data_IF_421046586406
#
_entry.id   IF_421046586406
#
_cell.length_a   1.000
_cell.length_b   1.000
_cell.length_c   1.000
_cell.angle_alpha   90.00
_cell.angle_beta   90.00
_cell.angle_gamma   90.00
#
_symmetry.space_group_name_H-M   'P 1'
#
loop_
_entity.id
_entity.type
_entity.pdbx_description
1 polymer ?
#
# COMPACT_ATOMS: atom_id res chain seq x y z
N UNK A 1 17.17 3.88 -26.65
CA UNK A 1 18.32 3.80 -25.67
C UNK A 1 17.36 4.57 -24.33
N UNK A 2 17.14 4.16 -23.31
CA UNK A 2 15.80 4.56 -22.31
C UNK A 2 16.95 5.77 -21.64
N UNK A 3 16.67 6.85 -22.01
CA UNK A 3 17.34 8.17 -21.08
C UNK A 3 17.32 8.38 -19.52
N UNK A 4 16.84 7.61 -18.79
CA UNK A 4 15.74 7.62 -17.78
C UNK A 4 16.84 6.24 -16.81
N UNK A 5 17.60 5.20 -16.73
CA UNK A 5 18.06 4.49 -15.99
C UNK A 5 17.26 3.54 -15.33
N UNK A 6 16.53 3.26 -15.95
CA UNK A 6 15.22 2.02 -15.66
C UNK A 6 15.62 1.50 -16.65
N UNK A 7 16.84 -0.09 -16.02
CA UNK A 7 17.06 -1.11 -17.09
C UNK A 7 18.88 -1.26 -17.12
N UNK A 8 18.96 -0.65 -16.45
CA UNK A 8 20.53 -0.34 -16.07
C UNK A 8 21.13 -1.03 -14.67
N UNK A 9 22.18 -1.98 -14.65
CA UNK A 9 22.92 -2.39 -13.15
C UNK A 9 23.43 -0.95 -12.47
N UNK A 10 22.47 -1.64 -11.36
CA UNK A 10 23.17 -0.71 -10.05
C UNK A 10 24.73 -0.58 -9.81
N UNK A 11 25.33 -1.43 -10.36
CA UNK A 11 26.62 -1.29 -10.67
C UNK A 11 27.69 -0.54 -11.40
N UNK A 12 26.59 -0.26 -12.65
CA UNK A 12 27.24 0.34 -13.94
C UNK A 12 26.72 1.95 -14.13
N UNK A 13 25.39 2.40 -13.05
CA UNK A 13 24.60 3.74 -13.28
C UNK A 13 25.51 4.33 -12.73
N UNK A 14 25.81 5.81 -13.27
CA UNK A 14 26.21 7.15 -12.69
C UNK A 14 25.84 7.34 -11.64
N UNK A 15 26.60 7.64 -10.96
CA UNK A 15 26.31 7.82 -8.97
C UNK A 15 25.18 8.79 -8.79
N UNK A 16 25.17 9.99 -9.77
CA UNK A 16 24.27 10.77 -9.58
C UNK A 16 23.08 10.38 -10.17
N UNK A 17 22.33 9.40 -11.24
CA UNK A 17 21.40 8.91 -11.84
C UNK A 17 20.85 7.83 -10.57
N UNK A 18 21.70 7.71 -9.34
CA UNK A 18 21.37 6.36 -8.43
C UNK A 18 20.53 7.55 -7.11
N UNK A 19 21.17 8.36 -6.64
CA UNK A 19 20.27 9.24 -5.99
C UNK A 19 18.71 10.10 -6.49
N UNK A 20 19.12 9.87 -7.54
CA UNK A 20 17.24 10.65 -8.43
C UNK A 20 16.70 9.38 -8.07
N UNK A 21 17.12 8.30 -8.71
CA UNK A 21 16.19 7.16 -8.99
C UNK A 21 15.49 6.52 -7.56
N UNK A 22 16.69 6.62 -6.27
CA UNK A 22 16.38 6.37 -5.39
C UNK A 22 14.91 7.44 -4.65
N UNK A 23 15.06 8.32 -5.17
CA UNK A 23 14.10 9.86 -4.19
C UNK A 23 13.11 9.63 -5.15
N UNK A 24 12.74 9.30 -6.49
CA UNK A 24 11.70 8.36 -7.12
C UNK A 24 11.04 7.82 -6.77
N UNK A 25 12.04 6.69 -5.82
CA UNK A 25 10.92 5.15 -5.46
C UNK A 25 10.37 5.92 -4.12
N UNK A 26 11.28 6.65 -3.68
CA UNK A 26 10.61 7.12 -2.07
C UNK A 26 9.44 7.95 -2.43
N UNK A 27 9.15 8.74 -3.56
CA UNK A 27 8.40 9.02 -3.84
C UNK A 27 6.68 8.81 -4.40
N UNK A 28 7.06 7.56 -4.84
CA UNK A 28 6.55 6.55 -5.66
C UNK A 28 5.70 5.73 -4.23
N UNK A 29 6.78 5.37 -3.24
CA UNK A 29 6.24 4.79 -1.95
C UNK A 29 5.72 5.53 -1.33
N UNK A 30 5.69 7.18 -0.88
CA UNK A 30 4.71 7.03 -0.11
C UNK A 30 3.46 7.82 -0.51
N UNK A 31 3.35 7.93 -1.90
CA UNK A 31 1.99 7.87 -2.84
C UNK A 31 1.03 6.71 -2.67
N UNK A 32 2.01 5.57 -2.82
CA UNK A 32 1.33 4.54 -2.87
C UNK A 32 0.40 3.86 -1.19
N UNK A 33 1.19 4.42 -0.28
CA UNK A 33 0.60 4.10 1.11
C UNK A 33 -0.78 5.40 1.03
N UNK A 34 -0.73 6.60 0.75
CA UNK A 34 -2.16 6.94 0.70
C UNK A 34 -2.98 6.65 -0.42
N UNK A 35 -2.61 6.07 -1.66
CA UNK A 35 -3.37 5.52 -2.46
C UNK A 35 -4.28 4.29 -1.93
N UNK A 36 -3.68 3.49 -0.99
CA UNK A 36 -4.01 2.24 -0.14
C UNK A 36 -4.87 2.67 0.56
N UNK A 37 -5.08 3.83 1.12
CA UNK A 37 -5.50 4.29 1.99
C UNK A 37 -6.70 4.93 1.74
N UNK A 38 -6.38 5.97 0.61
CA UNK A 38 -8.05 6.31 -0.10
C UNK A 38 -8.98 5.36 -0.59
N UNK A 39 -8.30 4.16 -1.31
CA UNK A 39 -8.97 3.09 -1.90
C UNK A 39 -9.94 2.50 -0.90
N UNK A 40 -9.70 2.21 0.56
CA UNK A 40 -9.98 2.01 1.54
C UNK A 40 -11.39 2.35 2.03
N UNK A 41 -10.82 3.97 2.58
CA UNK A 41 -11.77 4.98 2.85
C UNK A 41 -13.28 5.30 1.74
N UNK A 42 -12.92 4.87 0.15
CA UNK A 42 -13.88 4.96 -0.32
C UNK A 42 -15.11 3.77 -0.81
N UNK A 43 -14.52 2.72 -0.63
CA UNK A 43 -14.52 1.60 -0.10
C UNK A 43 -15.96 1.64 1.12
N UNK A 44 -15.66 1.83 2.51
CA UNK A 44 -16.19 2.03 3.53
C UNK A 44 -17.28 3.50 2.92
N UNK A 45 -16.93 4.36 2.58
CA UNK A 45 -17.72 5.45 2.36
C UNK A 45 -19.08 5.05 1.13
N UNK A 46 -18.96 4.37 0.19
CA UNK A 46 -20.12 3.25 -0.50
C UNK A 46 -20.68 2.49 0.55
N UNK A 47 -20.36 1.26 1.21
CA UNK A 47 -20.79 1.15 2.15
C UNK A 47 -21.89 1.88 3.55
N UNK A 48 -21.46 3.23 3.72
CA UNK A 48 -22.22 3.95 4.95
C UNK A 48 -23.61 4.11 4.06
N UNK A 49 -23.46 3.97 2.57
CA UNK A 49 -24.81 4.74 1.47
C UNK A 49 -25.36 3.13 1.51
N UNK A 50 -24.89 2.63 1.26
CA UNK A 50 -25.91 1.25 0.62
C UNK A 50 -26.74 0.49 2.30
N UNK A 51 -25.84 0.42 3.03
CA UNK A 51 -25.98 0.16 4.67
C UNK A 51 -26.52 1.20 5.96
N UNK A 52 -27.86 1.04 5.70
CA UNK A 52 -28.27 1.89 7.13
C UNK A 52 -28.74 1.79 8.72
N UNK A 53 -27.82 0.50 8.53
CA UNK A 53 -27.89 -0.15 9.87
C UNK A 53 -26.86 0.54 10.59
N UNK A 54 -27.88 0.92 12.24
CA UNK A 54 -26.68 1.68 13.06
C UNK A 54 -25.47 1.27 13.56
N UNK A 55 -25.51 -0.19 13.91
CA UNK A 55 -24.31 -0.98 14.14
C UNK A 55 -23.11 -1.22 13.38
N UNK A 56 -23.28 -1.36 11.64
CA UNK A 56 -23.02 -1.19 10.59
C UNK A 56 -22.18 0.15 10.33
N UNK A 57 -22.87 1.38 10.42
CA UNK A 57 -22.35 2.31 10.39
C UNK A 57 -21.76 2.99 11.34
N UNK A 58 -21.69 2.46 12.83
CA UNK A 58 -20.69 2.43 13.72
C UNK A 58 -19.19 1.68 13.41
N UNK A 59 -19.58 0.67 13.12
CA UNK A 59 -17.88 -0.14 12.87
C UNK A 59 -17.54 0.25 11.76
N UNK A 60 -18.24 1.16 10.81
CA UNK A 60 -17.69 1.54 9.74
C UNK A 60 -17.43 3.03 9.72
N UNK A 61 -17.21 3.19 10.74
CA UNK A 61 -16.66 5.17 11.13
C UNK A 61 -15.25 4.47 12.16
N UNK A 62 -15.65 3.92 12.68
CA UNK A 62 -14.40 3.28 13.69
C UNK A 62 -13.26 2.84 12.82
N UNK A 63 -13.58 2.02 11.62
CA UNK A 63 -12.64 1.23 10.81
C UNK A 63 -11.85 2.50 9.77
N UNK A 64 -12.41 3.42 9.32
CA UNK A 64 -12.18 4.81 8.76
C UNK A 64 -10.87 5.46 10.14
N UNK A 65 -11.29 5.43 10.73
CA UNK A 65 -10.96 5.94 11.90
C UNK A 65 -9.36 5.29 12.17
N UNK A 66 -9.66 3.81 12.09
CA UNK A 66 -8.30 3.24 12.56
C UNK A 66 -7.50 3.33 11.09
N UNK A 67 -8.03 3.15 9.76
CA UNK A 67 -7.14 3.32 8.79
C UNK A 67 -6.18 4.48 8.97
N UNK A 68 -7.08 5.80 9.13
CA UNK A 68 -6.32 7.18 8.87
C UNK A 68 -4.84 6.76 9.83
N UNK A 69 -5.27 6.24 11.56
CA UNK A 69 -4.41 6.23 12.35
C UNK A 69 -2.90 5.59 11.76
N UNK A 70 -3.54 4.50 11.28
CA UNK A 70 -2.96 3.29 10.96
C UNK A 70 -2.01 3.61 9.59
N UNK A 71 -2.37 4.77 8.71
CA UNK A 71 -1.49 5.43 7.25
C UNK A 71 -0.54 6.17 7.92
N UNK A 72 -1.25 7.34 8.89
CA UNK A 72 -0.05 8.34 9.34
C UNK A 72 0.89 7.57 10.09
N UNK A 73 0.59 6.70 11.05
CA UNK A 73 1.77 5.71 11.57
C UNK A 73 2.60 5.19 10.86
N UNK A 74 2.58 4.57 9.46
CA UNK A 74 3.26 4.36 8.69
C UNK A 74 4.27 5.26 7.59
N UNK A 75 3.08 6.48 7.44
CA UNK A 75 3.50 7.23 6.71
C UNK A 75 4.87 8.28 7.57
N UNK A 76 4.66 8.51 8.89
CA UNK A 76 5.72 9.29 9.68
C UNK A 76 7.07 8.46 9.72
N UNK A 77 7.31 7.72 9.45
CA UNK A 77 8.42 6.02 9.92
C UNK A 77 8.88 6.36 8.24
N UNK A 78 7.94 6.30 7.14
CA UNK A 78 8.15 6.70 5.73
C UNK A 78 8.81 7.61 5.09
N UNK A 79 8.42 8.67 5.94
CA UNK A 79 8.87 9.88 5.71
C UNK A 79 10.39 10.27 5.93
N UNK A 80 10.57 9.53 7.17
CA UNK A 80 11.96 9.73 7.70
C UNK A 80 12.44 8.73 8.36
N UNK A 81 13.37 7.79 7.52
CA UNK A 81 13.32 5.87 7.46
C UNK A 81 14.71 6.12 7.89
N UNK A 82 15.15 7.10 8.17
CA UNK A 82 16.51 7.44 8.87
C UNK A 82 17.14 8.61 9.96
N UNK A 83 17.41 8.79 10.69
CA UNK A 83 18.32 9.76 11.36
C UNK A 83 19.32 10.25 11.56
N UNK A 84 20.11 10.74 10.93
CA UNK A 84 19.76 12.33 9.81
C UNK A 84 19.17 11.04 8.75
N UNK A 85 18.37 12.31 8.25
CA UNK A 85 18.03 11.61 6.48
C UNK A 85 18.81 11.83 5.44
N UNK A 86 20.10 12.39 5.31
CA UNK A 86 21.27 12.43 4.59
C UNK A 86 21.74 11.14 4.87
N UNK A 87 21.58 10.17 5.69
CA UNK A 87 22.28 9.23 5.39
C UNK A 87 21.76 7.76 4.95
N UNK A 88 20.26 8.08 4.38
CA UNK A 88 19.66 7.50 4.05
C UNK A 88 19.82 7.66 2.26
N UNK A 89 20.72 8.38 1.99
CA UNK A 89 20.94 8.82 0.66
C UNK A 89 22.45 8.02 0.61
N UNK A 90 23.40 8.11 1.34
CA UNK A 90 24.69 7.59 1.49
C UNK A 90 24.53 5.62 2.08
N UNK A 91 23.93 5.47 2.62
CA UNK A 91 23.06 4.11 2.91
C UNK A 91 24.08 2.97 2.14
N UNK A 92 24.09 3.23 0.76
CA UNK A 92 24.97 2.36 -0.02
C UNK A 92 26.32 2.36 0.57
N UNK A 93 26.74 3.16 1.13
CA UNK A 93 28.55 2.97 1.70
C UNK A 93 28.14 2.48 2.99
N UNK A 94 28.76 1.14 3.31
CA UNK A 94 28.80 0.33 4.75
C UNK A 94 29.59 0.72 5.25
N UNK A 95 30.19 1.63 5.41
CA UNK A 95 31.28 2.60 6.58
C UNK A 95 30.90 2.91 7.55
N UNK A 96 29.58 3.44 7.26
CA UNK A 96 28.72 4.22 9.06
C UNK A 96 27.55 2.98 9.69
N UNK A 97 27.76 2.71 10.68
CA UNK A 97 26.42 2.08 11.30
C UNK A 97 25.46 2.90 11.51
N UNK A 98 24.63 3.55 10.85
CA UNK A 98 23.56 4.33 10.78
C UNK A 98 22.44 3.51 10.95
N UNK A 99 22.24 3.93 12.20
CA UNK A 99 20.49 2.80 12.78
C UNK A 99 19.09 3.80 11.66
N UNK A 100 19.01 3.03 10.74
CA UNK A 100 18.04 3.15 9.93
C UNK A 100 17.20 2.15 9.97
N UNK A 101 15.45 2.49 9.83
CA UNK A 101 14.69 1.61 9.83
C UNK A 101 15.04 0.40 8.68
N UNK A 102 14.46 -0.65 9.01
CA UNK A 102 14.31 -2.15 8.45
C UNK A 102 13.57 -1.85 7.22
N UNK A 103 13.43 -1.53 5.92
CA UNK A 103 12.42 -1.05 5.02
C UNK A 103 11.81 -2.30 4.74
N UNK A 104 12.43 -3.59 4.52
CA UNK A 104 11.69 -5.03 4.26
C UNK A 104 10.60 -5.21 5.63
N UNK A 105 11.66 -4.88 6.80
CA UNK A 105 10.28 -5.08 7.99
C UNK A 105 9.00 -4.51 7.93
N UNK A 106 9.21 -3.00 7.47
CA UNK A 106 7.95 -2.05 7.61
C UNK A 106 6.64 -2.47 6.46
N UNK A 107 7.42 -2.83 5.11
CA UNK A 107 6.79 -2.91 3.93
C UNK A 107 6.02 -4.77 4.52
N UNK A 108 6.64 -5.86 5.67
CA UNK A 108 6.17 -7.11 5.67
C UNK A 108 5.28 -6.85 6.12
N UNK A 109 4.61 -5.73 7.88
CA UNK A 109 3.95 -5.51 8.80
C UNK A 109 2.71 -4.62 8.01
N UNK A 110 3.40 -3.84 7.35
CA UNK A 110 2.49 -2.80 6.29
C UNK A 110 1.65 -3.89 5.61
N UNK A 111 1.91 -4.76 4.86
CA UNK A 111 1.26 -6.03 3.63
C UNK A 111 0.25 -6.36 5.12
N UNK A 112 1.26 -7.18 5.62
CA UNK A 112 -0.02 -8.08 6.65
C UNK A 112 -1.17 -7.11 7.41
N UNK A 113 -0.91 -5.90 7.84
CA UNK A 113 -2.10 -5.13 8.19
C UNK A 113 -3.10 -4.95 6.86
N UNK A 114 -1.93 -4.66 6.10
CA UNK A 114 -3.60 -4.65 4.73
C UNK A 114 -4.53 -5.23 4.52
N UNK A 115 -3.77 -6.39 4.51
CA UNK A 115 -4.19 -7.95 4.04
C UNK A 115 -5.75 -8.05 5.34
N UNK A 116 -5.20 -7.94 6.51
CA UNK A 116 -6.47 -8.08 7.19
C UNK A 116 -7.11 -7.39 7.38
N UNK A 117 -7.65 -5.93 7.18
CA UNK A 117 -8.48 -4.72 7.13
C UNK A 117 -9.07 -5.53 5.58
N UNK A 118 -8.62 -5.96 4.78
CA UNK A 118 -9.07 -6.06 3.43
C UNK A 118 -10.35 -7.84 3.93
N UNK A 119 -9.87 -8.26 4.29
CA UNK A 119 -10.66 -9.44 5.12
C UNK A 119 -12.01 -9.21 5.96
N UNK A 120 -11.65 -8.15 6.95
CA UNK A 120 -12.21 -7.37 7.78
C UNK A 120 -13.52 -6.32 7.08
N UNK A 121 -12.92 -6.02 5.74
CA UNK A 121 -13.85 -5.14 5.33
C UNK A 121 -14.67 -6.18 4.17
N UNK A 122 -14.04 -6.77 4.05
CA UNK A 122 -15.33 -8.02 3.57
C UNK A 122 -16.07 -9.00 3.96
N UNK A 123 -15.82 -9.06 5.14
CA UNK A 123 -16.70 -9.53 6.18
C UNK A 123 -17.92 -8.85 6.55
N UNK A 124 -18.64 -7.32 6.66
CA UNK A 124 -19.33 -7.06 6.98
C UNK A 124 -20.43 -6.93 5.83
N UNK A 125 -20.17 -6.49 5.08
CA UNK A 125 -21.22 -6.97 3.68
C UNK A 125 -21.56 -8.34 3.67
N UNK A 126 -20.91 -9.53 3.60
CA UNK A 126 -20.50 -10.92 3.55
C UNK A 126 -22.11 -10.78 5.06
N UNK A 127 -21.42 -10.73 6.14
CA UNK A 127 -22.50 -11.15 7.01
C UNK A 127 -23.68 -9.67 7.01
N UNK A 128 -23.97 -9.12 6.37
CA UNK A 128 -25.08 -7.84 6.26
C UNK A 128 -26.30 -8.77 5.31
N UNK A 129 -25.62 -9.56 3.99
CA UNK A 129 -25.97 -9.98 3.23
C UNK A 129 -26.58 -11.30 3.50
N UNK A 130 -26.22 -12.06 4.46
CA UNK A 130 -26.50 -13.49 4.77
C UNK A 130 -27.89 -13.22 5.47
N UNK A 131 -27.45 -12.29 6.46
CA UNK A 131 -28.74 -11.94 7.67
C UNK A 131 -30.39 -10.82 7.29
N UNK A 132 -29.61 -10.09 5.99
CA UNK A 132 -30.67 -9.43 6.08
C UNK A 132 -31.42 -9.74 4.34
N UNK A 133 -32.42 -10.01 4.39
CA UNK A 133 -32.81 -10.15 3.03
C UNK A 133 -33.33 -8.65 2.01
N UNK A 134 -31.75 -8.37 1.87
CA UNK A 134 -31.67 -7.57 0.50
C UNK A 134 -32.22 -7.20 -1.21
N UNK A 135 -32.66 -6.20 -1.61
CA UNK A 135 -33.03 -6.38 -2.59
C UNK A 135 -31.97 -6.40 -3.91
N UNK A 136 -32.29 -7.38 -4.88
CA UNK A 136 -30.99 -7.52 -5.58
C UNK A 136 -30.41 -6.90 -6.24
N UNK A 137 -30.92 -5.39 -6.23
CA UNK A 137 -30.03 -3.91 -6.79
C UNK A 137 -28.72 -4.51 -5.75
N UNK A 138 -28.87 -3.91 -4.58
CA UNK A 138 -27.64 -4.17 -3.36
C UNK A 138 -26.87 -5.21 -3.44
N UNK A 139 -27.35 -6.58 -4.10
CA UNK A 139 -26.75 -7.60 -4.04
C UNK A 139 -25.89 -7.56 -5.32
N UNK A 140 -26.30 -6.98 -6.14
CA UNK A 140 -25.05 -6.53 -7.39
C UNK A 140 -24.18 -5.40 -7.18
N UNK A 141 -24.44 -4.16 -6.54
CA UNK A 141 -23.69 -3.71 -6.15
C UNK A 141 -22.37 -4.27 -5.24
N UNK A 142 -22.77 -4.86 -4.22
CA UNK A 142 -21.60 -5.60 -3.59
C UNK A 142 -20.92 -6.54 -4.63
N UNK A 143 -21.43 -6.93 -5.27
CA UNK A 143 -20.94 -7.85 -6.48
C UNK A 143 -20.08 -7.46 -7.10
N UNK A 144 -19.95 -5.99 -7.47
CA UNK A 144 -19.25 -5.24 -8.28
C UNK A 144 -18.47 -4.32 -7.51
N UNK A 145 -18.11 -4.29 -6.28
CA UNK A 145 -17.41 -4.08 -5.60
C UNK A 145 -16.17 -5.45 -4.93
N UNK A 146 -16.74 -6.60 -4.93
CA UNK A 146 -15.77 -7.59 -5.00
C UNK A 146 -14.97 -7.72 -6.53
N UNK A 147 -15.85 -7.43 -7.11
CA UNK A 147 -14.70 -7.54 -8.85
C UNK A 147 -13.83 -6.64 -8.77
N UNK A 148 -13.78 -5.06 -8.25
CA UNK A 148 -12.97 -3.97 -8.63
C UNK A 148 -12.01 -4.37 -7.20
N UNK A 149 -12.59 -4.51 -6.20
CA UNK A 149 -11.37 -4.79 -5.36
C UNK A 149 -10.17 -6.33 -5.39
N UNK A 150 -11.15 -7.67 -6.25
CA UNK A 150 -10.09 -8.44 -7.09
C UNK A 150 -8.84 -7.50 -7.98
N UNK A 151 -9.63 -7.11 -8.51
CA UNK A 151 -9.08 -6.05 -10.17
C UNK A 151 -8.23 -5.64 -9.25
N UNK A 152 -8.09 -4.47 -8.41
CA UNK A 152 -6.86 -3.50 -7.55
C UNK A 152 -5.83 -4.42 -6.82
N UNK A 153 -6.42 -5.94 -6.34
CA UNK A 153 -4.83 -6.49 -5.54
C UNK A 153 -4.56 -7.39 -6.77
N UNK A 154 -4.97 -8.10 -7.83
CA UNK A 154 -4.39 -8.50 -9.06
C UNK A 154 -3.16 -7.47 -9.57
N UNK A 155 -3.84 -6.60 -9.83
CA UNK A 155 -2.65 -5.15 -10.33
C UNK A 155 -1.63 -5.20 -9.31
N UNK A 156 -2.15 -4.95 -8.17
CA UNK A 156 -0.96 -4.62 -6.81
C UNK A 156 0.18 -5.47 -6.73
N UNK A 157 -0.29 -6.79 -7.03
CA UNK A 157 0.30 -8.60 -6.73
C UNK A 157 1.31 -8.33 -8.20
N UNK A 158 0.93 -8.35 -9.43
CA UNK A 158 1.10 -7.70 -10.52
C UNK A 158 2.84 -6.71 -10.63
N UNK A 159 2.54 -5.81 -9.80
CA UNK A 159 3.00 -4.91 -9.98
C UNK A 159 4.27 -5.19 -8.88
N UNK A 160 3.76 -6.04 -7.55
CA UNK A 160 4.64 -6.56 -6.60
C UNK A 160 5.71 -7.46 -6.96
N UNK A 161 5.26 -8.63 -7.93
CA UNK A 161 6.19 -9.19 -8.96
C UNK A 161 7.18 -8.65 -9.84
N UNK A 162 6.59 -7.59 -9.94
CA UNK A 162 7.46 -6.74 -11.09
C UNK A 162 8.58 -6.16 -10.62
N UNK A 163 8.24 -5.57 -9.47
CA UNK A 163 9.21 -5.10 -7.99
C UNK A 163 10.37 -6.21 -7.26
N UNK A 164 9.95 -7.40 -7.71
CA UNK A 164 10.41 -8.60 -6.83
C UNK A 164 11.18 -9.02 -7.86
N UNK A 165 11.01 -9.31 -9.17
CA UNK A 165 11.39 -9.92 -10.52
C UNK A 165 12.74 -8.94 -10.62
N UNK A 166 12.25 -7.56 -10.21
CA UNK A 166 13.77 -6.80 -10.64
C UNK A 166 14.47 -6.44 -9.49
N UNK A 167 14.10 -6.97 -7.80
CA UNK A 167 14.99 -6.54 -6.44
C UNK A 167 15.34 -8.39 -6.70
N UNK A 168 15.43 -9.50 -7.13
CA UNK A 168 15.74 -10.74 -7.23
C UNK A 168 16.32 -11.39 -7.69
N UNK A 169 16.92 -10.41 -8.89
CA UNK A 169 18.23 -10.79 -10.23
C UNK A 169 19.67 -9.73 -9.63
N UNK A 170 20.28 -10.66 -9.45
CA UNK A 170 21.51 -9.94 -9.13
C UNK A 170 22.35 -9.74 -10.24
N UNK A 171 21.53 -9.13 -11.73
CA UNK A 171 21.46 -7.43 -12.42
C UNK A 171 20.26 -7.05 -12.38
N UNK A 172 20.53 -5.68 -12.03
CA UNK A 172 19.41 -4.79 -11.81
C UNK A 172 19.68 -4.04 -13.24
N UNK A 173 19.29 -4.27 -14.41
CA UNK A 173 18.73 -3.69 -15.02
C UNK A 173 17.41 -3.03 -15.05
#
# INVERSE_FOLDING_TARGET
MLTNGIGVDLWTAPFDHLEHFVRWLYTITLLYFIQCAMVKVLLILFFLRIFPRRRTVQLLWGTIAFIVIWTISFFIPGSFPCLPLADYWTAWDKAKPTKCLNIYAVIWVHATICIVVDIWMLSIPLYEVFHLQMTLTKKFSVALMFFVGTFVTIVSILRLRSLIAFGGTSNVT
#
